data_IF_023746826424
#
_entry.id   IF_023746826424
#
_cell.length_a   1.000
_cell.length_b   1.000
_cell.length_c   1.000
_cell.angle_alpha   90.00
_cell.angle_beta   90.00
_cell.angle_gamma   90.00
#
_symmetry.space_group_name_H-M   'P 1'
#
loop_
_entity.id
_entity.type
_entity.pdbx_description
1 polymer ?
#
# COMPACT_ATOMS: atom_id res chain seq x y z
N UNK A 1 7.50 -45.23 22.77
CA UNK A 1 6.98 -44.15 23.29
C UNK A 1 6.18 -43.23 22.64
N UNK A 2 5.21 -43.34 22.10
CA UNK A 2 4.27 -42.19 20.75
C UNK A 2 4.06 -41.19 21.49
N UNK A 3 4.24 -40.33 21.14
CA UNK A 3 4.07 -38.77 21.70
C UNK A 3 3.11 -38.12 20.78
N UNK A 4 1.81 -38.49 21.51
CA UNK A 4 0.42 -38.02 20.82
C UNK A 4 0.79 -36.19 20.81
N UNK A 5 0.45 -35.97 19.71
CA UNK A 5 0.48 -34.74 19.30
C UNK A 5 -0.84 -34.03 19.67
N UNK A 6 -1.29 -32.78 20.65
CA UNK A 6 -3.04 -32.68 20.46
C UNK A 6 -3.30 -31.74 19.95
N UNK A 7 -3.60 -31.79 18.43
CA UNK A 7 -4.49 -30.42 17.73
C UNK A 7 -5.21 -29.80 18.50
N UNK A 8 -5.55 -29.28 19.47
CA UNK A 8 -6.26 -28.22 20.19
C UNK A 8 -5.44 -27.21 20.23
N UNK A 9 -3.85 -27.09 20.84
CA UNK A 9 -2.80 -25.88 20.87
C UNK A 9 -2.67 -25.06 19.96
N UNK A 10 -2.77 -25.38 19.00
CA UNK A 10 -1.75 -24.49 17.57
C UNK A 10 -3.48 -23.48 17.29
N UNK A 11 -4.44 -24.74 16.98
CA UNK A 11 -5.88 -23.48 16.89
C UNK A 11 -5.91 -22.63 17.68
N UNK A 12 -5.86 -22.74 19.03
CA UNK A 12 -6.02 -21.95 20.56
C UNK A 12 -4.50 -20.50 20.05
N UNK A 13 -3.19 -20.99 19.62
CA UNK A 13 -1.96 -20.16 19.67
C UNK A 13 -2.71 -19.41 18.06
N UNK A 14 -3.58 -19.57 17.07
CA UNK A 14 -3.85 -19.38 16.21
C UNK A 14 -4.91 -18.25 15.97
N UNK A 15 -5.96 -18.62 16.98
CA UNK A 15 -7.02 -17.48 17.58
C UNK A 15 -6.62 -16.49 18.22
N UNK A 16 -5.92 -16.59 19.26
CA UNK A 16 -5.24 -15.62 20.16
C UNK A 16 -4.76 -14.55 19.49
N UNK A 17 -3.55 -15.18 18.00
CA UNK A 17 -3.25 -14.16 17.54
C UNK A 17 -3.99 -13.33 16.81
N UNK A 18 -5.37 -13.94 16.02
CA UNK A 18 -6.13 -13.29 15.11
C UNK A 18 -7.08 -12.08 16.09
N UNK A 19 -7.16 -12.58 17.76
CA UNK A 19 -7.62 -11.85 17.98
C UNK A 19 -6.76 -10.32 18.52
N UNK A 20 -5.50 -11.04 18.90
CA UNK A 20 -4.90 -9.73 18.81
C UNK A 20 -4.30 -8.84 17.68
N UNK A 21 -4.64 -8.98 16.84
CA UNK A 21 -4.51 -8.66 15.57
C UNK A 21 -5.51 -8.09 15.16
N UNK A 22 -7.09 -8.42 15.41
CA UNK A 22 -7.90 -7.50 16.19
C UNK A 22 -7.69 -5.99 16.69
N UNK A 23 -7.06 -6.73 17.74
CA UNK A 23 -6.60 -5.38 19.18
C UNK A 23 -6.32 -4.41 18.45
N UNK A 24 -5.11 -4.64 17.67
CA UNK A 24 -4.30 -3.88 17.12
C UNK A 24 -4.63 -2.94 15.86
N UNK A 25 -5.87 -3.44 15.05
CA UNK A 25 -6.50 -3.04 14.55
C UNK A 25 -7.48 -2.33 14.62
N UNK A 26 -7.73 -2.33 15.97
CA UNK A 26 -8.81 -1.25 16.95
C UNK A 26 -7.64 -0.22 17.87
N UNK A 27 -6.54 0.14 17.33
CA UNK A 27 -5.47 0.93 17.62
C UNK A 27 -5.36 1.03 19.77
N UNK A 28 -6.39 -0.26 20.00
CA UNK A 28 -5.98 -0.42 21.24
C UNK A 28 -4.89 -1.93 21.53
N UNK A 29 -3.75 -0.68 21.38
CA UNK A 29 -2.44 -1.53 21.66
C UNK A 29 -2.27 -1.76 23.06
N UNK A 30 -2.83 -1.43 24.08
CA UNK A 30 -2.81 -2.01 25.56
C UNK A 30 -3.31 -3.37 25.54
N UNK A 31 -4.67 -3.72 24.79
CA UNK A 31 -4.92 -4.95 25.15
C UNK A 31 -4.55 -5.71 24.24
N UNK A 32 -3.76 -5.43 22.66
CA UNK A 32 -3.32 -6.48 22.08
C UNK A 32 -1.94 -6.73 22.63
N UNK A 33 -0.96 -5.98 23.50
CA UNK A 33 0.49 -6.44 23.78
C UNK A 33 -0.08 -6.99 25.11
N UNK A 34 -1.16 -7.01 25.72
CA UNK A 34 -0.87 -7.15 26.77
C UNK A 34 -1.48 -9.48 26.12
N UNK A 35 -2.39 -9.21 25.68
CA UNK A 35 -2.87 -10.37 25.07
C UNK A 35 -1.45 -11.31 24.45
N UNK A 36 -0.48 -10.58 23.56
CA UNK A 36 0.46 -11.15 23.16
C UNK A 36 1.50 -11.59 24.07
N UNK A 37 1.61 -10.81 24.70
CA UNK A 37 2.95 -10.82 25.72
C UNK A 37 2.32 -12.25 27.32
N UNK A 38 0.92 -12.39 27.34
CA UNK A 38 1.13 -13.80 27.92
C UNK A 38 1.29 -15.09 27.56
N UNK A 39 1.08 -14.91 25.78
CA UNK A 39 1.05 -16.42 24.84
C UNK A 39 2.62 -16.20 24.89
N UNK A 40 3.13 -15.26 24.37
CA UNK A 40 4.83 -14.87 23.66
C UNK A 40 5.41 -16.19 24.60
N UNK A 41 5.51 -16.47 25.23
CA UNK A 41 6.72 -17.13 25.95
C UNK A 41 6.23 -18.43 26.17
N UNK A 42 4.57 -18.88 25.77
CA UNK A 42 4.20 -20.47 25.50
C UNK A 42 3.55 -20.27 24.00
N UNK A 43 2.45 -20.27 23.58
CA UNK A 43 2.12 -21.19 22.03
C UNK A 43 2.78 -20.43 21.33
N UNK A 44 2.78 -18.82 21.00
CA UNK A 44 3.18 -18.25 20.31
C UNK A 44 4.66 -17.76 20.46
N UNK A 45 5.58 -18.47 21.21
CA UNK A 45 7.29 -18.09 21.26
C UNK A 45 7.81 -18.14 19.96
N UNK A 46 7.42 -18.87 19.02
CA UNK A 46 8.23 -19.31 17.54
C UNK A 46 7.35 -18.75 16.48
N UNK A 47 6.34 -17.92 16.95
CA UNK A 47 5.44 -17.20 15.66
C UNK A 47 5.88 -15.93 15.38
N UNK A 48 6.86 -15.85 14.16
CA UNK A 48 7.20 -14.26 14.02
C UNK A 48 6.18 -13.33 13.79
N UNK A 49 4.67 -13.79 13.06
CA UNK A 49 4.17 -12.59 13.64
C UNK A 49 3.52 -12.05 14.54
N UNK A 50 3.28 -13.03 15.39
CA UNK A 50 2.99 -12.59 16.93
C UNK A 50 4.35 -11.60 17.77
N UNK A 51 5.18 -11.90 17.39
CA UNK A 51 6.30 -10.97 17.41
C UNK A 51 5.93 -10.28 17.16
N UNK A 52 5.80 -9.41 15.78
CA UNK A 52 6.40 -8.64 14.68
C UNK A 52 4.98 -7.61 15.56
N UNK A 53 3.32 -8.12 15.81
CA UNK A 53 2.55 -7.11 16.15
C UNK A 53 2.86 -7.25 17.66
N UNK A 54 2.84 -7.68 18.68
CA UNK A 54 3.67 -7.39 20.01
C UNK A 54 4.85 -6.27 19.85
N UNK A 55 5.67 -6.33 19.01
CA UNK A 55 6.54 -4.74 19.10
C UNK A 55 6.13 -3.65 18.08
N UNK A 56 5.23 -4.29 17.34
CA UNK A 56 4.24 -2.58 16.80
C UNK A 56 3.49 -2.28 17.94
N UNK A 57 2.97 -3.33 18.71
CA UNK A 57 2.30 -2.83 19.63
C UNK A 57 2.58 -1.82 20.39
N UNK A 58 4.20 -2.30 20.75
CA UNK A 58 5.19 -1.83 22.45
C UNK A 58 5.53 -0.27 21.63
N UNK A 59 5.72 -0.39 20.46
CA UNK A 59 6.38 1.25 19.43
C UNK A 59 5.41 1.80 19.94
N UNK A 60 4.05 1.66 19.64
CA UNK A 60 2.90 2.95 19.93
C UNK A 60 2.26 3.30 21.24
N UNK A 61 2.89 2.46 22.25
CA UNK A 61 2.90 2.80 23.40
C UNK A 61 4.44 3.36 23.80
N UNK A 62 4.94 3.66 23.33
CA UNK A 62 6.05 4.62 23.67
C UNK A 62 6.81 3.68 24.31
N UNK A 63 6.80 2.23 24.36
CA UNK A 63 7.78 1.29 25.28
C UNK A 63 8.67 1.03 24.13
N UNK A 64 9.91 1.29 23.84
CA UNK A 64 10.72 1.40 22.34
C UNK A 64 11.71 -0.15 22.79
N UNK A 65 11.97 -0.27 23.85
CA UNK A 65 13.18 -1.22 24.38
C UNK A 65 12.30 -2.52 23.76
N UNK A 66 11.11 -2.43 24.46
CA UNK A 66 10.58 -4.15 24.57
C UNK A 66 10.22 -4.14 22.93
N UNK A 67 10.03 -3.06 22.28
CA UNK A 67 9.22 -3.20 20.61
C UNK A 67 10.70 -3.68 20.16
N UNK A 68 12.22 -3.00 20.50
CA UNK A 68 13.17 -3.47 20.23
C UNK A 68 13.39 -5.05 20.23
N UNK A 69 13.39 -5.84 21.53
CA UNK A 69 13.17 -7.36 21.61
C UNK A 69 12.55 -8.06 20.70
N UNK A 70 11.31 -7.54 20.80
CA UNK A 70 10.39 -8.20 19.81
C UNK A 70 10.49 -8.21 18.34
N UNK A 71 11.26 -7.07 17.59
CA UNK A 71 11.29 -6.86 16.00
C UNK A 71 12.44 -7.87 15.91
N UNK A 72 13.87 -7.52 16.67
CA UNK A 72 14.87 -8.39 16.93
C UNK A 72 14.56 -9.92 16.60
N UNK A 73 13.71 -10.54 17.85
CA UNK A 73 13.17 -11.68 17.42
C UNK A 73 12.14 -11.99 15.97
N UNK A 74 11.66 -11.41 16.02
CA UNK A 74 10.58 -11.48 14.62
C UNK A 74 11.92 -12.08 13.20
N UNK A 75 12.70 -10.77 13.41
CA UNK A 75 14.03 -11.17 11.97
C UNK A 75 14.93 -12.35 12.58
N UNK A 76 15.06 -12.82 13.58
CA UNK A 76 15.58 -14.26 13.57
C UNK A 76 14.40 -15.37 13.47
N UNK A 77 13.21 -15.61 13.85
CA UNK A 77 12.41 -16.32 13.44
C UNK A 77 11.85 -16.43 12.05
N UNK A 78 12.21 -15.39 11.31
CA UNK A 78 11.29 -15.21 10.01
C UNK A 78 12.13 -14.64 9.29
N UNK A 79 13.86 -14.57 9.16
CA UNK A 79 14.72 -13.84 8.02
C UNK A 79 14.01 -13.85 6.57
N UNK A 80 14.23 -12.59 6.08
CA UNK A 80 14.24 -12.73 4.72
C UNK A 80 12.32 -12.59 4.03
N UNK A 81 12.17 -13.27 5.32
CA UNK A 81 10.18 -12.52 5.31
C UNK A 81 9.78 -11.13 5.28
N UNK A 82 8.95 -10.69 4.65
CA UNK A 82 7.78 -9.50 4.98
C UNK A 82 8.07 -8.97 6.55
N UNK A 83 7.83 -9.94 7.38
CA UNK A 83 7.72 -9.39 8.63
C UNK A 83 9.16 -8.99 9.48
N UNK A 84 10.29 -10.07 8.84
CA UNK A 84 11.75 -9.36 8.68
C UNK A 84 12.23 -7.82 8.28
N UNK A 85 11.77 -8.05 7.42
CA UNK A 85 11.55 -6.26 6.18
C UNK A 85 11.10 -5.30 6.85
N UNK A 86 10.22 -5.35 8.00
CA UNK A 86 9.28 -4.74 8.86
C UNK A 86 10.18 -4.90 9.66
N UNK A 87 10.34 -5.52 10.27
CA UNK A 87 11.34 -5.67 11.55
C UNK A 87 12.41 -4.40 11.37
N UNK A 88 12.97 -4.73 10.61
CA UNK A 88 14.40 -4.13 10.17
C UNK A 88 14.01 -2.46 9.86
N UNK A 89 13.06 -2.24 9.27
CA UNK A 89 13.19 -0.38 9.34
C UNK A 89 12.06 -0.39 10.13
N UNK A 90 11.43 -0.55 10.95
CA UNK A 90 11.06 -0.27 12.49
C UNK A 90 12.27 -0.27 13.41
N UNK A 91 13.16 -0.81 13.24
CA UNK A 91 14.54 -0.98 14.38
C UNK A 91 15.16 0.33 13.58
N UNK A 92 15.40 0.45 12.51
CA UNK A 92 15.96 1.50 11.88
C UNK A 92 15.41 3.27 12.30
N UNK A 93 14.01 3.27 12.50
CA UNK A 93 13.38 4.04 13.07
C UNK A 93 13.18 4.42 14.03
N UNK A 94 13.44 3.77 14.83
CA UNK A 94 14.10 3.59 16.87
C UNK A 94 15.02 4.41 16.85
N UNK A 95 16.16 3.82 16.04
CA UNK A 95 17.48 4.11 15.81
C UNK A 95 17.55 5.75 15.65
N UNK A 96 16.91 6.46 14.59
CA UNK A 96 17.01 7.09 13.73
C UNK A 96 16.36 8.62 15.05
N UNK A 97 15.88 7.91 16.45
CA UNK A 97 15.22 8.82 17.27
C UNK A 97 15.86 8.68 18.43
N UNK A 98 17.39 8.61 18.35
CA UNK A 98 17.88 8.01 19.25
C UNK A 98 17.96 8.64 20.64
N UNK A 99 17.16 9.35 21.49
CA UNK A 99 17.17 10.09 22.74
C UNK A 99 17.19 9.06 23.77
N UNK A 100 16.49 8.33 23.18
CA UNK A 100 16.41 7.45 24.70
C UNK A 100 16.30 5.62 24.69
N UNK A 101 17.06 5.45 23.48
CA UNK A 101 17.30 3.61 23.61
C UNK A 101 18.55 3.83 24.00
N UNK A 102 19.32 2.59 25.45
CA UNK A 102 20.38 1.96 25.76
C UNK A 102 21.27 1.86 24.51
N UNK A 103 22.40 1.98 25.01
CA UNK A 103 23.93 1.79 23.75
C UNK A 103 24.08 0.26 23.53
N UNK A 104 23.46 -0.57 24.70
CA UNK A 104 24.03 -2.18 24.18
C UNK A 104 23.02 -2.69 23.07
N UNK A 105 21.45 -1.56 23.29
CA UNK A 105 20.14 -2.12 21.90
C UNK A 105 21.09 -1.62 20.88
N UNK A 106 21.80 -0.38 20.62
CA UNK A 106 21.97 -0.26 19.26
C UNK A 106 23.18 -0.69 18.92
N UNK A 107 23.65 -1.61 19.61
CA UNK A 107 25.19 -2.55 19.31
C UNK A 107 24.35 -3.93 18.61
N UNK A 108 23.50 -4.04 19.26
CA UNK A 108 22.57 -5.55 18.51
C UNK A 108 22.03 -5.43 17.40
N UNK A 109 21.33 -4.13 16.97
CA UNK A 109 20.76 -4.17 15.60
C UNK A 109 22.23 -3.73 14.65
N UNK A 110 23.21 -3.11 15.21
CA UNK A 110 23.96 -2.96 14.36
C UNK A 110 24.83 -4.42 13.66
N UNK A 111 24.86 -5.08 15.04
CA UNK A 111 25.73 -6.78 14.93
C UNK A 111 24.54 -7.86 13.95
N UNK A 112 23.11 -7.45 14.21
CA UNK A 112 22.16 -8.33 13.22
C UNK A 112 21.89 -7.70 11.43
N UNK A 113 22.61 -6.41 11.48
CA UNK A 113 22.79 -6.09 10.17
C UNK A 113 23.82 -6.12 9.52
N UNK A 114 25.16 -6.89 10.50
CA UNK A 114 26.38 -7.10 9.82
C UNK A 114 26.33 -8.39 9.59
N UNK A 115 25.76 -9.00 10.20
CA UNK A 115 25.93 -10.57 9.44
C UNK A 115 24.91 -11.11 8.51
N UNK A 116 23.93 -10.67 8.19
CA UNK A 116 23.00 -11.11 7.13
C UNK A 116 23.61 -10.90 5.64
N UNK A 117 25.06 -10.27 5.40
CA UNK A 117 25.74 -10.08 4.87
C UNK A 117 26.77 -11.67 4.50
N UNK A 118 27.08 -11.87 4.95
CA UNK A 118 27.96 -13.04 5.83
C UNK A 118 27.72 -14.47 5.01
N UNK A 119 26.35 -14.94 5.22
CA UNK A 119 25.75 -16.19 5.11
C UNK A 119 25.67 -16.09 4.01
N UNK A 120 25.33 -15.10 2.52
CA UNK A 120 25.31 -14.91 1.11
C UNK A 120 26.68 -15.86 0.34
N UNK A 121 27.75 -16.02 0.49
CA UNK A 121 29.16 -16.23 0.04
C UNK A 121 29.62 -18.00 -0.49
N UNK A 122 28.35 -18.89 0.23
CA UNK A 122 28.79 -19.99 -0.41
C UNK A 122 27.38 -20.77 -0.52
N UNK A 123 27.23 -20.38 -1.82
CA UNK A 123 26.85 -21.19 -2.80
C UNK A 123 26.13 -20.75 -4.13
N UNK A 124 27.15 -20.83 -5.36
CA UNK A 124 27.17 -20.77 -6.78
C UNK A 124 26.42 -21.28 -7.15
N UNK A 125 25.60 -21.34 -8.00
CA UNK A 125 24.96 -22.24 -8.63
C UNK A 125 23.41 -21.71 -9.00
N UNK A 126 22.67 -20.98 -10.20
CA UNK A 126 21.55 -20.20 -10.84
C UNK A 126 21.17 -19.36 -9.78
N UNK A 127 21.40 -18.04 -11.15
CA UNK A 127 20.57 -16.86 -10.49
C UNK A 127 18.91 -17.40 -11.24
N UNK A 128 18.11 -17.12 -10.23
CA UNK A 128 16.75 -16.89 -10.15
C UNK A 128 16.53 -15.51 -9.21
N UNK A 129 16.59 -14.58 -9.66
CA UNK A 129 16.91 -13.30 -8.61
C UNK A 129 14.62 -13.10 -8.43
N UNK A 130 14.31 -13.57 -7.18
CA UNK A 130 13.07 -13.30 -6.32
C UNK A 130 12.97 -12.14 -6.37
N UNK A 131 13.01 -11.11 -6.57
CA UNK A 131 12.89 -9.69 -6.89
C UNK A 131 11.70 -9.25 -5.59
N UNK A 132 11.83 -8.95 -4.05
CA UNK A 132 10.85 -8.27 -3.65
C UNK A 132 10.63 -6.54 -3.94
N UNK A 133 9.78 -6.14 -4.52
CA UNK A 133 9.23 -5.45 -5.10
C UNK A 133 9.01 -4.47 -3.89
N UNK A 134 10.27 -3.83 -3.43
CA UNK A 134 10.43 -2.17 -3.57
C UNK A 134 10.96 -1.34 -4.37
N UNK A 135 10.35 -1.54 -5.52
CA UNK A 135 10.23 -0.34 -6.74
C UNK A 135 10.77 1.23 -5.59
N UNK A 136 11.82 1.36 -6.67
CA UNK A 136 12.43 2.99 -6.10
C UNK A 136 11.60 4.09 -7.00
N UNK A 137 10.41 4.25 -6.27
CA UNK A 137 9.30 4.92 -7.40
C UNK A 137 10.17 6.49 -6.90
N UNK A 138 10.76 7.35 -7.94
CA UNK A 138 10.71 8.01 -7.91
C UNK A 138 9.98 9.35 -7.78
N UNK A 139 10.25 10.42 -6.91
CA UNK A 139 9.34 10.77 -6.17
C UNK A 139 8.59 12.19 -7.16
N UNK A 140 7.35 11.97 -7.38
CA UNK A 140 6.43 12.87 -8.26
C UNK A 140 7.17 14.30 -8.07
N UNK A 141 7.07 14.73 -7.35
CA UNK A 141 7.46 16.10 -6.76
C UNK A 141 8.36 16.70 -7.34
N UNK A 142 9.75 16.29 -8.30
CA UNK A 142 10.37 16.69 -9.49
C UNK A 142 10.33 16.19 -10.47
N UNK A 143 9.01 15.21 -11.04
CA UNK A 143 8.99 14.75 -12.67
C UNK A 143 8.68 15.79 -13.53
N UNK A 144 9.55 16.36 -14.10
CA UNK A 144 9.88 17.20 -15.35
C UNK A 144 8.69 17.05 -16.14
N UNK A 145 8.11 15.61 -16.48
CA UNK A 145 6.87 15.59 -17.59
C UNK A 145 5.67 15.87 -16.93
N UNK A 146 5.25 15.59 -15.42
CA UNK A 146 4.16 16.08 -15.01
C UNK A 146 3.95 18.00 -15.29
N UNK A 147 2.79 17.79 -15.75
CA UNK A 147 2.35 19.21 -16.08
C UNK A 147 2.88 20.40 -15.04
N UNK A 148 3.29 22.11 -15.34
CA UNK A 148 3.31 22.39 -14.82
C UNK A 148 1.98 23.73 -13.70
N UNK A 149 1.88 23.23 -12.64
CA UNK A 149 0.86 24.26 -11.60
C UNK A 149 1.22 24.66 -10.33
N UNK A 150 0.44 25.82 -9.98
CA UNK A 150 0.36 26.36 -8.63
C UNK A 150 -0.97 26.58 -8.40
N UNK A 151 -0.93 27.35 -6.79
CA UNK A 151 -2.00 27.35 -6.07
C UNK A 151 -3.26 28.12 -6.64
N UNK A 152 -2.63 29.05 -7.60
CA UNK A 152 -3.53 29.84 -8.52
C UNK A 152 -4.49 28.82 -9.51
N UNK A 153 -3.74 27.19 -9.64
CA UNK A 153 -4.90 26.62 -10.87
C UNK A 153 -5.76 25.70 -10.01
N UNK A 154 -5.77 26.14 -8.92
CA UNK A 154 -6.94 25.46 -7.82
C UNK A 154 -8.68 25.62 -8.18
N UNK A 155 -9.28 24.76 -8.79
CA UNK A 155 -10.49 25.17 -8.66
C UNK A 155 -11.20 24.27 -8.08
N UNK A 156 -11.27 25.44 -6.71
CA UNK A 156 -12.50 25.93 -5.29
C UNK A 156 -13.91 25.15 -5.58
N UNK A 157 -14.38 24.67 -7.09
CA UNK A 157 -15.61 24.36 -7.26
C UNK A 157 -15.56 22.82 -7.41
N UNK A 158 -14.47 22.37 -7.64
CA UNK A 158 -14.13 20.76 -7.81
C UNK A 158 -13.08 20.28 -6.93
N UNK A 159 -12.21 20.96 -6.25
CA UNK A 159 -10.99 20.82 -5.39
C UNK A 159 -11.70 21.43 -3.80
N UNK A 160 -11.73 20.59 -2.94
CA UNK A 160 -11.85 21.13 -1.66
C UNK A 160 -10.81 20.60 -0.75
N UNK A 161 -10.60 21.26 0.42
CA UNK A 161 -9.27 21.01 1.44
C UNK A 161 -9.57 20.65 3.13
N UNK A 162 -9.66 19.42 3.39
CA UNK A 162 -10.53 19.47 4.83
C UNK A 162 -9.76 20.12 6.05
N UNK A 163 -8.59 20.43 6.17
CA UNK A 163 -7.89 21.70 6.90
C UNK A 163 -6.90 21.60 5.92
N UNK A 164 -5.96 22.82 6.22
CA UNK A 164 -4.95 23.01 5.94
C UNK A 164 -3.83 22.67 7.12
N UNK A 165 -2.74 21.99 6.34
CA UNK A 165 -1.37 21.51 6.90
C UNK A 165 -0.27 22.09 6.50
N UNK A 166 0.99 21.82 6.92
CA UNK A 166 2.18 22.15 6.38
C UNK A 166 2.29 21.52 4.64
N UNK A 167 1.98 19.95 4.74
CA UNK A 167 2.08 19.25 3.28
C UNK A 167 0.69 19.56 2.33
N UNK A 168 -0.71 20.64 2.23
CA UNK A 168 -1.65 20.69 2.18
C UNK A 168 -1.55 21.72 0.81
N UNK A 169 -0.35 22.55 0.28
CA UNK A 169 -0.06 23.47 -0.61
C UNK A 169 0.62 22.18 -1.62
N UNK A 170 1.58 21.57 -1.66
CA UNK A 170 2.56 20.51 -1.94
C UNK A 170 1.35 19.52 -2.46
N UNK A 171 0.67 18.91 -1.72
CA UNK A 171 -0.68 18.29 -2.37
C UNK A 171 -1.50 18.72 -3.50
N UNK A 172 -1.85 19.62 -3.53
CA UNK A 172 -2.59 20.52 -3.79
C UNK A 172 -2.33 20.99 -5.28
N UNK A 173 -1.10 21.11 -5.17
CA UNK A 173 -0.14 21.48 -6.88
C UNK A 173 0.18 19.90 -7.22
N UNK A 174 0.66 19.20 -6.83
CA UNK A 174 0.14 17.81 -7.27
C UNK A 174 -1.13 17.20 -7.60
N UNK A 175 -1.95 17.56 -7.35
CA UNK A 175 -3.59 17.15 -8.02
C UNK A 175 -3.71 18.10 -9.13
N UNK A 176 -3.20 18.97 -8.75
CA UNK A 176 -3.65 20.42 -9.97
C UNK A 176 -2.63 20.11 -11.50
N UNK A 177 -1.47 19.45 -11.11
CA UNK A 177 -0.71 18.76 -11.86
C UNK A 177 -1.41 17.28 -12.94
N UNK A 178 -1.50 16.89 -11.83
CA UNK A 178 -2.38 15.15 -12.12
C UNK A 178 -3.74 15.74 -13.17
N UNK A 179 -4.92 16.80 -12.72
CA UNK A 179 -6.03 17.21 -13.55
C UNK A 179 -5.69 18.08 -14.98
N UNK A 180 -4.60 18.40 -14.83
CA UNK A 180 -3.37 19.01 -16.65
C UNK A 180 -3.54 18.02 -17.61
N UNK A 181 -3.34 16.86 -16.98
CA UNK A 181 -3.13 15.40 -17.88
C UNK A 181 -4.52 14.44 -18.13
N UNK A 182 -5.10 15.64 -17.28
CA UNK A 182 -6.68 14.45 -18.18
C UNK A 182 -7.26 15.42 -19.12
N UNK A 183 -7.32 14.85 -20.03
CA UNK A 183 -8.55 15.29 -21.17
C UNK A 183 -9.50 15.90 -20.58
N UNK A 184 -10.10 17.13 -21.29
CA UNK A 184 -10.79 17.80 -20.61
C UNK A 184 -12.09 17.24 -20.34
N UNK A 185 -12.74 16.29 -21.21
CA UNK A 185 -13.50 16.07 -21.85
C UNK A 185 -13.87 14.94 -20.69
N UNK A 186 -13.10 14.43 -20.14
CA UNK A 186 -13.09 13.60 -18.88
C UNK A 186 -13.09 14.31 -17.62
N UNK A 187 -12.82 15.00 -17.49
CA UNK A 187 -12.98 16.27 -16.24
C UNK A 187 -14.18 16.39 -16.33
N UNK A 188 -14.51 17.07 -17.39
CA UNK A 188 -16.39 17.82 -17.52
C UNK A 188 -17.27 16.55 -17.23
N UNK A 189 -17.16 15.09 -17.68
CA UNK A 189 -18.27 14.40 -17.21
C UNK A 189 -17.60 13.43 -15.63
N UNK A 190 -16.84 13.67 -15.18
CA UNK A 190 -16.58 13.83 -13.72
C UNK A 190 -17.13 14.77 -13.05
N UNK A 191 -17.12 16.05 -13.73
CA UNK A 191 -17.66 17.12 -12.75
C UNK A 191 -19.14 17.34 -13.05
N UNK A 192 -19.77 16.40 -14.30
CA UNK A 192 -21.29 16.40 -14.53
C UNK A 192 -22.47 15.12 -13.46
N UNK A 193 -21.21 14.16 -13.44
CA UNK A 193 -21.15 12.82 -12.61
C UNK A 193 -21.30 13.20 -11.38
N UNK A 194 -21.26 14.94 -10.46
CA UNK A 194 -20.93 15.07 -9.45
C UNK A 194 -19.96 14.67 -8.47
N UNK A 195 -19.05 14.38 -9.33
CA UNK A 195 -17.53 13.87 -8.78
C UNK A 195 -16.86 15.24 -7.96
N UNK A 196 -16.10 14.92 -6.73
CA UNK A 196 -15.02 16.11 -6.11
C UNK A 196 -14.01 15.72 -5.90
N UNK A 197 -12.81 16.63 -5.67
CA UNK A 197 -11.71 15.94 -5.17
C UNK A 197 -11.81 16.47 -3.39
N UNK A 198 -11.16 15.98 -2.74
CA UNK A 198 -11.05 16.73 -1.20
C UNK A 198 -9.70 15.99 -1.02
N UNK A 199 -8.85 16.70 -0.87
CA UNK A 199 -7.36 16.97 -0.21
C UNK A 199 -7.93 16.57 1.15
N UNK A 200 -7.02 15.92 1.52
CA UNK A 200 -7.05 15.92 3.48
C UNK A 200 -5.98 15.23 4.20
N UNK A 201 -5.49 15.64 5.37
CA UNK A 201 -4.12 15.16 6.45
C UNK A 201 -3.59 13.79 6.10
N UNK A 202 -5.03 12.90 6.00
CA UNK A 202 -4.74 11.24 5.66
C UNK A 202 -6.14 10.68 4.94
N UNK A 203 -6.34 9.94 4.54
CA UNK A 203 -7.77 9.06 3.75
C UNK A 203 -8.15 9.16 5.27
N UNK A 204 -7.83 8.75 6.06
CA UNK A 204 -8.71 7.66 7.54
C UNK A 204 -8.84 9.63 7.89
N UNK A 205 -8.75 10.30 7.77
CA UNK A 205 -9.37 11.83 8.22
C UNK A 205 -11.12 12.25 7.95
N UNK A 206 -10.98 11.74 6.48
CA UNK A 206 -11.67 11.98 5.84
C UNK A 206 -13.03 10.46 5.76
N UNK A 207 -13.04 9.43 6.45
CA UNK A 207 -13.35 8.08 6.83
C UNK A 207 -12.86 7.70 8.25
N UNK A 208 -13.39 8.63 9.24
CA UNK A 208 -12.96 7.86 10.93
C UNK A 208 -14.00 6.76 10.87
N UNK A 209 -14.97 6.55 10.35
CA UNK A 209 -15.84 5.07 10.66
C UNK A 209 -14.99 3.89 10.04
N UNK A 210 -14.26 4.01 8.56
CA UNK A 210 -13.37 2.85 7.90
C UNK A 210 -12.32 2.89 8.91
N UNK A 211 -12.33 3.17 10.05
CA UNK A 211 -10.55 3.09 10.94
C UNK A 211 -10.57 1.66 11.10
N UNK A 212 -11.63 0.55 11.21
CA UNK A 212 -11.73 -0.86 11.30
C UNK A 212 -11.65 -1.64 10.13
N UNK A 213 -11.79 -0.76 8.59
CA UNK A 213 -11.98 -1.30 7.60
C UNK A 213 -10.75 -1.61 7.19
N UNK A 214 -10.18 -2.98 6.14
CA UNK A 214 -9.34 -2.87 5.34
C UNK A 214 -10.02 -2.35 3.74
N UNK A 215 -8.87 -1.65 3.06
CA UNK A 215 -8.98 -1.40 2.25
C UNK A 215 -8.66 -3.03 1.37
N UNK A 216 -9.37 -3.09 0.06
CA UNK A 216 -9.19 -3.77 -0.89
C UNK A 216 -7.42 -4.07 -1.38
N UNK A 217 -7.55 -5.61 -1.35
CA UNK A 217 -5.48 -5.96 -1.64
C UNK A 217 -5.24 -5.92 -0.42
N UNK A 218 -5.03 -4.99 1.20
CA UNK A 218 -4.36 -4.58 2.15
C UNK A 218 -3.78 -5.96 2.92
N UNK A 219 -2.97 -6.94 2.31
CA UNK A 219 -2.74 -8.07 3.07
C UNK A 219 -1.66 -7.73 4.07
N UNK A 220 -0.93 -6.69 4.52
CA UNK A 220 0.21 -6.50 5.10
C UNK A 220 -0.21 -5.76 6.88
N UNK A 221 -1.04 -5.95 7.45
CA UNK A 221 -1.79 -5.96 8.19
C UNK A 221 -1.78 -3.86 9.02
N UNK A 222 -2.19 -3.20 7.35
CA UNK A 222 -2.50 -1.49 7.86
C UNK A 222 -4.05 -1.21 7.02
N UNK A 223 -4.04 -0.59 8.32
CA UNK A 223 -6.17 -0.27 6.93
C UNK A 223 -6.10 1.16 5.92
N UNK A 224 -7.20 1.90 6.30
CA UNK A 224 -6.97 3.35 5.33
C UNK A 224 -5.94 4.17 5.57
N UNK A 225 -5.53 3.93 6.95
CA UNK A 225 -4.03 5.00 7.44
C UNK A 225 -3.27 5.00 5.90
N UNK A 226 -2.92 3.43 5.67
CA UNK A 226 -2.17 3.07 4.47
C UNK A 226 -2.37 3.25 3.33
N UNK A 227 -3.46 4.08 2.74
CA UNK A 227 -4.15 4.26 1.56
C UNK A 227 -3.52 5.75 1.36
N UNK A 228 -2.76 6.45 0.26
CA UNK A 228 -2.59 7.59 -0.20
C UNK A 228 -3.63 8.67 -0.98
N UNK A 229 -4.52 7.59 -1.52
CA UNK A 229 -5.87 8.04 -1.87
C UNK A 229 -6.70 6.90 -1.85
N UNK A 230 -8.06 7.41 -2.15
CA UNK A 230 -9.39 6.21 -2.19
C UNK A 230 -10.77 7.47 -2.83
N UNK A 231 -11.32 6.61 -3.89
CA UNK A 231 -12.15 6.77 -4.73
C UNK A 231 -13.31 6.56 -4.08
N UNK A 232 -14.43 7.04 -2.87
CA UNK A 232 -15.77 6.77 -2.59
C UNK A 232 -16.88 7.79 -3.26
N UNK A 233 -17.88 7.41 -3.76
CA UNK A 233 -18.44 7.95 -4.26
C UNK A 233 -19.44 9.01 -3.36
N UNK A 234 -19.33 10.08 -3.46
CA UNK A 234 -19.08 11.19 -4.83
C UNK A 234 -17.85 12.02 -4.63
N UNK A 235 -16.47 11.26 -4.16
CA UNK A 235 -15.40 11.90 -3.66
C UNK A 235 -14.67 11.14 -3.61
N UNK A 236 -12.88 11.92 -4.39
CA UNK A 236 -12.09 11.14 -4.60
C UNK A 236 -11.36 11.89 -3.61
N UNK A 237 -10.69 11.09 -2.42
CA UNK A 237 -10.36 11.35 -1.44
C UNK A 237 -8.29 11.28 -1.26
N UNK A 238 -7.85 12.55 -1.20
CA UNK A 238 -6.35 12.44 -1.57
C UNK A 238 -5.86 12.18 0.08
N UNK A 239 -4.86 11.77 0.53
CA UNK A 239 -4.14 11.95 1.76
C UNK A 239 -2.76 12.80 1.23
N UNK A 240 -2.76 13.87 2.01
CA UNK A 240 -1.40 14.40 2.35
C UNK A 240 -0.21 13.56 2.71
N UNK A 241 -0.51 12.65 3.44
CA UNK A 241 0.43 11.79 3.77
C UNK A 241 0.06 10.25 4.00
N UNK A 242 0.45 9.25 3.98
CA UNK A 242 0.54 7.79 3.48
C UNK A 242 1.41 7.30 4.80
N UNK A 243 0.94 6.69 5.72
CA UNK A 243 1.54 5.45 6.32
C UNK A 243 1.67 4.04 5.45
N UNK A 244 2.89 3.61 6.07
CA UNK A 244 3.43 2.16 5.32
C UNK A 244 2.97 1.09 6.58
N UNK A 245 2.31 0.25 6.52
CA UNK A 245 1.99 -0.52 7.70
C UNK A 245 1.75 0.11 9.00
N UNK A 246 2.72 -0.04 10.36
CA UNK A 246 2.45 0.36 11.69
C UNK A 246 3.42 1.82 11.20
N UNK A 247 4.17 1.79 10.51
CA UNK A 247 4.95 3.27 10.13
C UNK A 247 4.31 4.71 10.59
N UNK A 248 5.20 5.50 11.30
CA UNK A 248 4.56 7.01 10.81
C UNK A 248 4.13 7.48 9.61
N UNK A 249 3.18 8.14 9.51
CA UNK A 249 2.47 8.79 7.77
C UNK A 249 3.39 9.61 8.06
N UNK A 250 4.03 9.58 6.50
CA UNK A 250 4.95 10.13 5.75
C UNK A 250 4.20 10.76 4.41
N UNK A 251 5.18 12.07 4.06
CA UNK A 251 4.42 13.00 3.10
C UNK A 251 4.43 12.01 1.81
N UNK A 252 3.15 11.96 1.61
CA UNK A 252 2.38 11.19 0.16
C UNK A 252 3.22 11.90 -1.04
N UNK A 253 4.02 11.01 -1.74
CA UNK A 253 5.16 11.46 -2.61
C UNK A 253 4.91 10.70 -4.28
N UNK A 254 3.61 10.38 -3.97
CA UNK A 254 2.75 9.71 -5.51
C UNK A 254 1.54 10.33 -5.50
N UNK A 255 0.92 11.37 -5.18
CA UNK A 255 0.12 11.94 -5.22
C UNK A 255 -0.42 12.13 -6.68
N UNK A 256 -0.01 12.19 -7.82
CA UNK A 256 -0.51 12.40 -9.15
C UNK A 256 -0.86 11.44 -9.63
N UNK A 257 0.15 10.22 -9.60
CA UNK A 257 -0.89 8.62 -9.88
C UNK A 257 -1.73 8.52 -9.56
N UNK A 258 -1.83 8.48 -7.97
CA UNK A 258 -3.05 7.84 -7.25
C UNK A 258 -4.29 8.67 -7.07
N UNK A 259 -4.23 9.84 -7.74
CA UNK A 259 -5.34 10.68 -7.94
C UNK A 259 -5.53 10.35 -9.37
N UNK A 260 -4.83 9.86 -10.63
CA UNK A 260 -5.38 9.35 -11.45
C UNK A 260 -5.46 7.85 -11.37
N UNK A 261 -5.28 7.28 -10.96
CA UNK A 261 -5.45 5.49 -10.49
C UNK A 261 -7.27 6.14 -9.83
N UNK A 262 -7.57 6.99 -8.65
CA UNK A 262 -8.86 6.66 -8.41
C UNK A 262 -9.83 7.67 -9.40
N UNK A 263 -9.23 8.79 -10.27
CA UNK A 263 -10.00 9.24 -11.06
C UNK A 263 -10.58 8.18 -11.95
N UNK A 264 -9.79 7.12 -12.42
CA UNK A 264 -9.96 6.00 -13.21
C UNK A 264 -11.59 5.13 -12.58
N UNK A 265 -11.35 5.04 -11.45
CA UNK A 265 -12.36 4.40 -11.00
C UNK A 265 -13.60 5.47 -10.77
N UNK A 266 -13.69 6.27 -10.55
CA UNK A 266 -14.82 8.15 -10.64
C UNK A 266 -15.15 7.64 -12.17
N UNK A 267 -14.38 7.59 -13.25
CA UNK A 267 -14.61 7.60 -14.40
C UNK A 267 -15.59 6.16 -14.54
N UNK A 268 -15.21 5.38 -14.16
CA UNK A 268 -15.10 3.86 -14.46
C UNK A 268 -17.02 4.04 -13.91
N UNK A 269 -16.98 4.51 -12.79
CA UNK A 269 -18.13 4.43 -12.00
C UNK A 269 -19.36 5.76 -13.05
N UNK A 270 -19.14 6.66 -13.14
CA UNK A 270 -19.76 8.03 -13.62
C UNK A 270 -20.40 7.18 -15.72
N UNK A 271 -19.74 6.61 -15.79
CA UNK A 271 -19.93 5.80 -17.42
C UNK A 271 -20.84 4.51 -17.03
N UNK A 272 -21.15 3.85 -16.01
CA UNK A 272 -22.02 3.06 -15.17
C UNK A 272 -21.11 1.38 -15.22
N UNK A 273 -19.84 1.93 -15.11
CA UNK A 273 -18.91 0.24 -15.07
C UNK A 273 -18.75 0.01 -16.11
N UNK A 274 -17.58 0.65 -16.82
CA UNK A 274 -17.16 0.24 -18.41
C UNK A 274 -15.94 -1.28 -17.72
N UNK A 275 -15.58 -0.66 -16.62
CA UNK A 275 -15.13 -2.39 -16.05
C UNK A 275 -15.54 -3.36 -16.21
N UNK A 276 -17.22 -3.45 -15.44
CA UNK A 276 -17.63 -4.70 -15.65
C UNK A 276 -18.77 -4.76 -16.87
N UNK A 277 -18.47 -4.31 -18.03
CA UNK A 277 -19.63 -4.45 -18.70
C UNK A 277 -19.03 -3.90 -20.08
N UNK A 278 -19.66 -4.56 -21.77
CA UNK A 278 -19.02 -3.86 -22.96
C UNK A 278 -17.62 -4.19 -23.08
N UNK A 279 -17.65 -3.70 -23.66
CA UNK A 279 -15.89 -3.80 -24.37
C UNK A 279 -14.49 -4.03 -23.66
N UNK A 280 -14.55 -3.35 -22.47
CA UNK A 280 -13.53 -3.10 -21.53
C UNK A 280 -13.15 -4.67 -20.97
N UNK A 281 -14.42 -5.55 -20.57
CA UNK A 281 -14.93 -6.66 -19.92
C UNK A 281 -14.90 -7.76 -20.77
N UNK A 282 -14.75 -7.81 -22.33
CA UNK A 282 -14.69 -8.73 -23.13
C UNK A 282 -13.29 -8.72 -23.21
N UNK A 283 -12.43 -7.46 -23.19
CA UNK A 283 -10.82 -7.78 -23.22
C UNK A 283 -10.16 -8.52 -22.34
N UNK A 284 -10.71 -8.06 -20.71
CA UNK A 284 -10.15 -8.30 -19.71
C UNK A 284 -10.65 -9.80 -20.01
N UNK A 285 -11.26 -10.48 -19.95
CA UNK A 285 -12.07 -12.06 -19.92
C UNK A 285 -10.83 -12.74 -20.89
N UNK A 286 -10.93 -12.34 -22.33
CA UNK A 286 -9.67 -12.31 -23.19
C UNK A 286 -8.04 -12.35 -22.79
N UNK A 287 -7.86 -11.18 -22.21
CA UNK A 287 -6.54 -11.27 -22.22
C UNK A 287 -6.42 -11.93 -20.55
N UNK A 288 -6.97 -12.28 -19.72
CA UNK A 288 -7.46 -13.03 -18.54
C UNK A 288 -7.53 -14.24 -19.00
N UNK A 289 -8.05 -14.72 -19.75
CA UNK A 289 -7.92 -16.47 -20.34
C UNK A 289 -6.65 -16.86 -20.99
N UNK A 290 -5.82 -16.16 -21.24
CA UNK A 290 -4.47 -16.48 -22.13
C UNK A 290 -3.08 -15.95 -20.61
N UNK A 291 -3.19 -15.76 -19.35
CA UNK A 291 -2.15 -15.36 -18.54
C UNK A 291 -1.79 -16.63 -17.57
N UNK A 292 -1.04 -16.58 -17.92
CA UNK A 292 -0.34 -17.80 -16.93
C UNK A 292 -0.42 -17.85 -15.33
N UNK A 293 -0.16 -19.06 -14.64
CA UNK A 293 -0.07 -19.29 -13.34
C UNK A 293 0.87 -18.09 -12.62
N UNK A 294 1.99 -17.82 -12.69
CA UNK A 294 3.18 -17.43 -12.56
C UNK A 294 2.70 -15.69 -12.67
N UNK A 295 2.06 -15.05 -14.21
CA UNK A 295 1.27 -13.84 -14.38
C UNK A 295 0.30 -13.92 -13.81
N UNK A 296 -0.48 -14.76 -13.61
CA UNK A 296 -1.80 -14.93 -12.26
C UNK A 296 -1.69 -14.18 -10.67
N UNK A 297 -0.15 -15.27 -10.39
CA UNK A 297 0.30 -14.69 -8.74
C UNK A 297 1.12 -13.27 -9.17
N UNK A 298 1.91 -12.91 -9.63
CA UNK A 298 2.18 -11.57 -9.94
C UNK A 298 1.72 -11.03 -10.06
N UNK A 299 0.39 -10.63 -10.70
CA UNK A 299 -0.75 -9.87 -11.09
C UNK A 299 -1.58 -9.88 -9.83
N UNK A 300 -1.44 -10.83 -8.85
CA UNK A 300 -2.63 -10.83 -8.14
C UNK A 300 -4.12 -10.29 -7.75
N UNK A 301 -3.59 -9.18 -7.87
CA UNK A 301 -3.94 -7.98 -7.27
C UNK A 301 -5.23 -7.22 -8.72
N UNK A 302 -5.03 -7.87 -9.93
CA UNK A 302 -5.68 -7.35 -10.54
C UNK A 302 -6.00 -8.58 -11.65
N UNK A 303 -6.25 -9.87 -10.79
CA UNK A 303 -6.44 -11.22 -11.18
C UNK A 303 -7.74 -11.25 -10.25
N UNK A 304 -8.13 -10.81 -9.25
CA UNK A 304 -9.03 -10.88 -8.16
C UNK A 304 -10.11 -10.94 -8.66
N UNK A 305 -10.97 -12.15 -7.77
CA UNK A 305 -12.50 -12.94 -8.26
C UNK A 305 -13.51 -11.90 -8.67
N UNK A 306 -14.46 -12.18 -9.13
CA UNK A 306 -15.19 -11.41 -8.97
C UNK A 306 -15.16 -10.31 -10.16
N UNK A 307 -15.82 -9.10 -9.60
CA UNK A 307 -15.04 -7.63 -10.38
C UNK A 307 -14.00 -7.36 -10.51
N UNK A 308 -13.77 -6.85 -9.56
CA UNK A 308 -12.90 -6.17 -8.90
C UNK A 308 -10.97 -5.70 -9.32
N UNK A 309 -10.73 -7.58 -10.41
CA UNK A 309 -9.78 -7.62 -10.94
C UNK A 309 -9.61 -6.87 -12.15
N UNK A 310 -10.60 -6.56 -12.57
CA UNK A 310 -11.04 -5.63 -13.61
C UNK A 310 -11.21 -4.24 -13.12
N UNK A 311 -12.09 -4.23 -12.43
CA UNK A 311 -11.88 -2.52 -12.08
C UNK A 311 -10.98 -2.18 -11.72
N UNK A 312 -9.63 -2.63 -10.52
CA UNK A 312 -8.68 -2.24 -10.31
C UNK A 312 -7.45 -2.19 -11.47
N UNK A 313 -7.38 -3.04 -13.04
CA UNK A 313 -6.84 -2.92 -13.78
C UNK A 313 -7.31 -2.02 -14.57
N UNK A 314 -8.53 -1.45 -14.90
CA UNK A 314 -9.30 -0.45 -15.44
C UNK A 314 -8.77 1.07 -15.00
N UNK A 315 -8.93 0.85 -13.70
CA UNK A 315 -8.11 2.35 -13.02
C UNK A 315 -6.73 2.32 -13.02
N UNK A 316 -6.33 1.06 -12.89
CA UNK A 316 -4.58 0.96 -13.00
C UNK A 316 -3.91 1.88 -14.83
N UNK A 317 -4.78 1.24 -15.59
CA UNK A 317 -4.17 1.62 -17.08
C UNK A 317 -4.27 3.11 -17.53
N UNK A 318 -5.66 3.18 -16.73
CA UNK A 318 -5.61 4.52 -17.12
C UNK A 318 -4.95 6.08 -16.20
N UNK A 319 -4.21 5.64 -15.40
CA UNK A 319 -3.46 6.09 -14.66
C UNK A 319 -1.98 6.00 -15.32
N UNK A 320 -1.82 4.74 -16.07
CA UNK A 320 -0.36 4.53 -16.72
C UNK A 320 -0.62 5.10 -18.55
N UNK A 321 -2.01 5.24 -19.08
CA UNK A 321 -2.30 5.71 -19.86
C UNK A 321 -2.16 7.31 -20.33
N UNK A 322 -2.50 8.08 -18.90
CA UNK A 322 -2.31 9.64 -19.21
C UNK A 322 -0.79 9.76 -18.41
N UNK A 323 -0.33 9.29 -17.85
CA UNK A 323 0.92 9.64 -16.72
C UNK A 323 1.78 8.56 -17.39
N UNK A 324 2.39 8.48 -18.34
CA UNK A 324 3.18 7.67 -19.11
C UNK A 324 4.82 7.98 -18.64
N UNK A 325 4.95 8.80 -18.37
CA UNK A 325 6.54 8.61 -17.04
C UNK A 325 6.69 7.92 -16.32
N UNK A 326 5.25 7.59 -15.54
CA UNK A 326 4.94 6.44 -14.31
C UNK A 326 5.50 5.35 -15.12
N UNK A 327 5.06 4.99 -16.19
CA UNK A 327 5.67 3.60 -16.88
C UNK A 327 7.18 3.36 -17.36
N UNK A 328 7.72 4.37 -17.80
CA UNK A 328 8.85 4.34 -18.22
C UNK A 328 10.47 3.90 -17.81
N UNK A 329 9.67 4.42 -16.06
CA UNK A 329 10.93 3.69 -14.93
C UNK A 329 10.05 2.51 -14.18
N UNK A 330 9.13 1.97 -14.27
CA UNK A 330 8.04 0.89 -13.76
C UNK A 330 8.34 -0.04 -14.59
N UNK A 331 9.11 -1.28 -14.40
CA UNK A 331 9.15 -2.60 -15.26
C UNK A 331 7.62 -3.34 -14.79
N UNK A 332 7.24 -3.07 -13.44
CA UNK A 332 5.54 -3.42 -13.50
C UNK A 332 5.05 -3.18 -14.05
N UNK A 333 4.81 -1.46 -14.51
CA UNK A 333 3.90 -0.93 -15.32
C UNK A 333 4.05 -1.95 -16.85
N UNK A 334 5.13 -1.51 -17.38
CA UNK A 334 5.26 -2.76 -18.54
C UNK A 334 5.24 -4.09 -18.64
N UNK A 335 5.48 -4.27 -17.80
CA UNK A 335 4.96 -6.17 -17.58
C UNK A 335 3.63 -6.07 -17.12
N UNK A 336 2.90 -5.69 -17.18
CA UNK A 336 1.37 -5.41 -16.83
C UNK A 336 0.49 -5.09 -17.57
N UNK A 337 1.19 -4.34 -18.52
CA UNK A 337 0.45 -3.64 -20.14
C UNK A 337 0.90 -5.01 -21.23
N UNK A 338 2.11 -5.31 -20.85
CA UNK A 338 2.62 -7.35 -21.71
C UNK A 338 1.27 -8.32 -21.45
N UNK A 339 0.87 -8.16 -20.33
CA UNK A 339 0.15 -9.30 -19.66
C UNK A 339 -1.42 -9.04 -20.21
N UNK A 340 -1.68 -7.47 -19.98
CA UNK A 340 -2.92 -7.24 -20.59
C UNK A 340 -2.83 -6.27 -21.83
N UNK A 341 -2.79 -6.85 -23.06
CA UNK A 341 -2.31 -6.55 -24.20
C UNK A 341 -3.68 -5.41 -24.29
N UNK A 342 -5.19 -6.20 -24.79
CA UNK A 342 -6.05 -5.84 -25.31
C UNK A 342 -6.45 -4.68 -24.67
N UNK A 343 -6.37 -4.78 -23.23
CA UNK A 343 -7.10 -3.96 -21.81
C UNK A 343 -6.45 -2.92 -21.98
N UNK A 344 -5.36 -2.93 -22.41
CA UNK A 344 -4.42 -1.61 -22.68
C UNK A 344 -4.16 -0.72 -23.71
N UNK A 345 -4.96 -1.53 -24.79
CA UNK A 345 -5.28 -1.25 -26.26
C UNK A 345 -6.63 -0.70 -26.10
N UNK A 346 -7.33 -1.01 -25.94
CA UNK A 346 -8.72 -0.27 -25.03
C UNK A 346 -8.75 1.33 -24.78
N UNK A 347 -7.75 0.69 -23.51
CA UNK A 347 -7.46 2.16 -22.51
C UNK A 347 -6.63 3.48 -23.45
N UNK A 348 -6.17 3.08 -23.92
CA UNK A 348 -5.12 4.03 -24.86
C UNK A 348 -6.23 4.84 -26.36
N UNK A 349 -7.17 3.77 -26.66
CA UNK A 349 -8.14 4.44 -27.31
C UNK A 349 -9.56 5.00 -26.68
N UNK A 350 -9.57 4.79 -25.45
CA UNK A 350 -10.93 5.41 -24.69
C UNK A 350 -9.78 7.20 -24.52
N UNK A 351 -9.14 6.66 -24.35
CA UNK A 351 -8.39 8.00 -23.84
C UNK A 351 -8.15 8.96 -24.74
N UNK A 352 -7.61 8.74 -25.83
CA UNK A 352 -6.88 9.40 -27.02
C UNK A 352 -8.60 9.75 -27.82
N UNK A 353 -9.86 9.20 -27.87
CA UNK A 353 -11.15 9.60 -28.08
C UNK A 353 -11.39 10.92 -27.49
N UNK A 354 -10.93 11.24 -26.32
CA UNK A 354 -11.57 12.23 -25.80
C UNK A 354 -10.53 13.40 -25.26
N UNK A 355 -9.39 13.33 -26.27
CA UNK A 355 -8.83 14.60 -26.30
C UNK A 355 -8.71 15.85 -27.25
#
# INVERSE_FOLDING_TARGET
MLTFFLPGTEALAQASLNQAIALYNKNDFASCSSLLSKDINGSLRNNASAHYYLASAYLRLGQNNAAVEHYLATSRLAPGTVYDTYSKKALQSIMARAGNVPEAIKDQIKRQSSQGQAQTAASTGSNTESNSSSSGRVSEIDDPTLASATLKDVDSSFITVLRHTADTDRALIQVCRALKLVPKQIVDDLKGGGITVLVTPTVLEAKPGSAMEKPRGYNNGGGYTNAGALFSHPRIVIGERVSYLSGVAQPNNSVASAMLHEMGHAYDHVRGGLSHKGKFKDCYQQDFGHITNTQRTKHSYYTQEGDAGASELFAQLFSYDIYKSQVRNDQEAADLQATFPLCTKYMSDLIRSNR
#
